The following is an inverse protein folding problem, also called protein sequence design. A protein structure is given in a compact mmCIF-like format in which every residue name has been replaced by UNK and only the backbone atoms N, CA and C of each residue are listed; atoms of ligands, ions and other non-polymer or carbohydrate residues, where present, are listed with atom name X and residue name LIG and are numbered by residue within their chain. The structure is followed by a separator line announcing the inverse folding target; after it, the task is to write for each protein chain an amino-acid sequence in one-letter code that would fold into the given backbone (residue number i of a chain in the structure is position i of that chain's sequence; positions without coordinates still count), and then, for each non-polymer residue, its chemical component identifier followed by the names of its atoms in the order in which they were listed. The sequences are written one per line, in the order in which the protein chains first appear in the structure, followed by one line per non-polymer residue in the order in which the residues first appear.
data_IF_547298801282
#
_entry.id   IF_547298801282
#
_cell.length_a   1.000
_cell.length_b   1.000
_cell.length_c   1.000
_cell.angle_alpha   90.00
_cell.angle_beta   90.00
_cell.angle_gamma   90.00
#
_symmetry.space_group_name_H-M   'P 1'
#
loop_
_entity.id
_entity.type
_entity.pdbx_description
1 polymer ?
#
# COMPACT_ATOMS: atom_id res chain seq x y z
N UNK A 1 7.82 0.97 3.24
CA UNK A 1 6.73 1.15 4.47
C UNK A 1 6.03 -0.01 3.73
N UNK A 2 5.37 -0.41 4.31
CA UNK A 2 4.20 -2.07 3.89
C UNK A 2 2.76 -0.90 3.83
N UNK A 3 2.54 0.85 3.62
CA UNK A 3 2.01 1.39 2.74
C UNK A 3 2.30 2.15 1.45
N UNK A 4 3.10 1.97 1.08
CA UNK A 4 3.98 2.42 -0.48
C UNK A 4 5.05 1.54 -0.67
N UNK A 5 4.67 1.64 -2.59
CA UNK A 5 5.52 0.48 -2.76
C UNK A 5 6.32 1.03 -4.43
N UNK A 6 7.97 1.17 -3.90
CA UNK A 6 8.50 1.87 -5.17
C UNK A 6 7.95 1.59 -6.34
N UNK A 7 8.25 2.46 -7.49
CA UNK A 7 7.61 2.49 -8.66
C UNK A 7 6.13 2.77 -8.91
N UNK A 8 5.54 2.43 -7.83
CA UNK A 8 4.23 3.03 -8.05
C UNK A 8 3.69 4.45 -7.51
N UNK A 9 3.85 5.31 -7.96
CA UNK A 9 3.65 6.62 -7.58
C UNK A 9 2.23 6.39 -6.98
N UNK A 10 1.87 7.62 -6.74
CA UNK A 10 0.36 7.40 -5.53
C UNK A 10 -0.36 6.45 -5.03
N UNK A 11 0.16 5.02 -5.12
CA UNK A 11 -0.18 3.70 -4.60
C UNK A 11 0.11 3.83 -3.14
N UNK A 12 -1.12 3.68 -2.39
CA UNK A 12 -1.31 3.25 -0.88
C UNK A 12 -1.61 2.34 -0.40
N UNK A 13 -1.17 1.09 0.13
CA UNK A 13 -1.44 0.37 0.41
C UNK A 13 -2.56 0.05 2.28
N UNK A 14 -3.48 -0.55 2.47
CA UNK A 14 -4.00 -0.47 3.82
C UNK A 14 -3.78 -2.04 4.15
N UNK A 15 -3.56 -2.38 5.59
CA UNK A 15 -2.65 -3.18 5.88
C UNK A 15 -1.87 -4.30 4.52
N UNK A 16 -0.70 -3.43 4.38
CA UNK A 16 -0.13 -3.97 3.33
C UNK A 16 1.17 -4.96 4.28
N UNK A 17 1.60 -5.38 3.30
CA UNK A 17 2.97 -6.66 3.57
C UNK A 17 3.84 -6.09 5.19
N UNK A 18 4.09 -7.14 6.24
CA UNK A 18 4.56 -6.53 7.34
C UNK A 18 4.08 -5.61 8.10
N UNK A 19 2.81 -5.53 8.25
CA UNK A 19 1.98 -4.39 8.79
C UNK A 19 1.50 -4.96 10.16
N UNK A 20 1.43 -6.60 9.96
CA UNK A 20 0.40 -7.07 10.62
C UNK A 20 1.16 -7.93 11.86
N UNK A 21 0.59 -7.81 13.24
CA UNK A 21 1.12 -9.01 14.22
C UNK A 21 -0.03 -9.46 15.22
N UNK A 22 0.07 -10.65 15.63
CA UNK A 22 -1.30 -11.39 16.31
C UNK A 22 -1.87 -10.76 17.38
N UNK A 23 -1.14 -9.28 17.83
CA UNK A 23 -1.64 -8.86 19.14
C UNK A 23 -1.86 -6.95 18.39
N UNK A 24 -2.04 -7.06 17.31
CA UNK A 24 -2.20 -5.69 17.09
C UNK A 24 -3.54 -5.65 16.26
N UNK A 25 -4.32 -4.52 16.86
CA UNK A 25 -5.62 -3.90 15.82
C UNK A 25 -5.21 -3.54 14.71
N UNK A 26 -6.45 -4.16 13.70
CA UNK A 26 -6.30 -3.58 12.68
C UNK A 26 -6.39 -2.11 12.64
N UNK A 27 -7.91 -1.91 13.24
CA UNK A 27 -8.04 -0.26 13.52
C UNK A 27 -7.30 0.75 13.94
N UNK A 28 -6.56 0.55 14.66
CA UNK A 28 -5.43 1.53 14.93
C UNK A 28 -4.47 1.57 13.98
N UNK A 29 -4.07 0.24 13.60
CA UNK A 29 -3.03 0.56 11.84
C UNK A 29 -3.75 1.34 10.96
N UNK A 30 -4.78 1.11 10.46
CA UNK A 30 -5.27 2.17 9.94
C UNK A 30 -5.56 3.30 10.36
N UNK A 31 -5.92 3.78 11.38
CA UNK A 31 -5.72 5.36 11.97
C UNK A 31 -4.25 5.95 11.85
N UNK A 32 -3.29 5.08 12.04
CA UNK A 32 -2.13 5.46 11.79
C UNK A 32 -2.02 5.66 10.64
N UNK A 33 -2.81 4.63 9.55
CA UNK A 33 -1.63 5.05 8.47
C UNK A 33 -2.82 6.08 7.49
N UNK A 34 -3.74 6.07 7.51
CA UNK A 34 -5.04 7.27 7.31
C UNK A 34 -3.66 8.85 7.80
N UNK A 35 -3.60 9.09 8.89
CA UNK A 35 -3.07 9.54 9.70
C UNK A 35 -1.63 10.59 8.93
N UNK A 36 -0.70 9.25 7.78
CA UNK A 36 0.31 9.30 7.57
C UNK A 36 0.17 10.13 6.07
N UNK A 37 -1.03 9.23 5.52
CA UNK A 37 -1.68 9.78 4.19
C UNK A 37 -2.31 11.08 4.14
N UNK A 38 -3.11 11.27 4.72
CA UNK A 38 -3.67 13.21 5.26
C UNK A 38 -2.11 14.14 5.08
N UNK A 39 -1.05 13.54 6.01
CA UNK A 39 -0.05 14.14 5.98
C UNK A 39 0.60 14.24 4.67
N UNK A 40 0.80 13.00 4.00
CA UNK A 40 1.60 12.97 2.90
C UNK A 40 0.86 13.92 1.36
N UNK A 41 -0.42 14.20 1.43
CA UNK A 41 -1.25 15.05 0.77
C UNK A 41 -1.00 16.21 1.20
N UNK A 42 -1.31 16.98 2.42
CA UNK A 42 -0.99 17.85 2.38
C UNK A 42 0.24 18.59 2.17
N UNK A 43 1.42 17.75 2.21
CA UNK A 43 2.85 17.96 1.61
C UNK A 43 2.51 18.67 0.18
N UNK A 44 2.06 17.22 -0.37
CA UNK A 44 1.92 17.50 -2.00
C UNK A 44 1.00 18.76 -2.24
N UNK A 45 -0.08 19.18 -1.67
CA UNK A 45 -0.49 20.47 -1.69
C UNK A 45 0.55 21.59 -1.11
N UNK A 46 1.02 21.61 -0.18
CA UNK A 46 2.05 22.58 -0.06
C UNK A 46 3.03 22.92 -0.78
N UNK A 47 3.84 21.78 -1.78
CA UNK A 47 4.96 21.74 -2.49
C UNK A 47 4.82 21.82 -3.60
N UNK A 48 3.38 21.70 -4.21
CA UNK A 48 3.19 21.65 -5.87
C UNK A 48 3.84 20.53 -6.63
N UNK A 49 3.83 19.06 -5.70
CA UNK A 49 4.37 18.16 -6.09
C UNK A 49 3.32 17.26 -7.06
N UNK A 50 3.58 17.08 -8.56
CA UNK A 50 2.60 16.54 -8.60
C UNK A 50 2.85 15.03 -8.32
N UNK A 51 3.72 14.12 -7.62
CA UNK A 51 3.50 12.95 -7.39
C UNK A 51 4.43 12.65 -6.73
N UNK A 52 4.07 11.19 -5.66
CA UNK A 52 4.76 10.70 -4.42
C UNK A 52 4.75 9.63 -4.89
N UNK A 53 6.70 8.93 -4.67
CA UNK A 53 6.67 7.99 -5.04
C UNK A 53 8.32 7.62 -3.84
N UNK A 54 7.95 6.20 -2.93
CA UNK A 54 9.07 5.83 -1.97
C UNK A 54 10.45 5.67 -2.21
N UNK A 55 11.42 6.09 -2.33
CA UNK A 55 12.53 5.71 -2.68
C UNK A 55 12.89 3.69 -2.77
N UNK A 56 13.74 3.44 -3.57
CA UNK A 56 14.17 2.37 -3.54
C UNK A 56 14.47 1.35 -2.29
N UNK A 57 15.66 2.86 -2.08
CA UNK A 57 16.66 2.54 -0.83
C UNK A 57 15.60 2.45 0.28
N UNK A 58 14.91 3.41 0.78
CA UNK A 58 14.44 3.58 2.02
C UNK A 58 13.18 2.25 2.03
N UNK A 59 12.27 1.63 0.64
CA UNK A 59 11.99 0.36 1.11
C UNK A 59 13.06 -1.04 1.60
N UNK A 60 13.90 -1.19 0.43
CA UNK A 60 15.05 -1.77 0.83
C UNK A 60 15.74 -2.24 1.85
N UNK A 61 15.64 -1.20 2.44
CA UNK A 61 16.45 -0.83 3.80
C UNK A 61 15.03 -1.54 4.75
N UNK A 62 14.22 -0.69 4.87
CA UNK A 62 13.18 -1.32 5.41
C UNK A 62 12.72 -2.88 5.89
N UNK A 63 12.85 -3.59 4.69
CA UNK A 63 12.70 -4.81 4.81
C UNK A 63 13.41 -5.71 4.75
N UNK A 64 14.98 -4.98 5.33
CA UNK A 64 15.98 -6.19 5.45
C UNK A 64 16.00 -5.66 6.77
N UNK A 65 15.99 -4.56 7.45
CA UNK A 65 15.80 -4.36 9.05
C UNK A 65 14.70 -5.80 9.51
N UNK A 66 13.23 -5.45 8.74
CA UNK A 66 12.00 -6.23 9.32
C UNK A 66 12.02 -7.60 9.50
N UNK A 67 13.24 -8.30 8.02
CA UNK A 67 13.32 -9.73 8.35
C UNK A 67 14.73 -10.10 8.92
N UNK A 68 15.46 -9.12 9.35
CA UNK A 68 16.72 -9.44 10.44
C UNK A 68 16.26 -9.49 11.44
N UNK A 69 15.03 -8.77 12.11
CA UNK A 69 14.23 -9.20 13.34
C UNK A 69 13.65 -9.71 13.20
N UNK A 70 12.40 -10.40 12.27
CA UNK A 70 11.64 -11.51 12.15
C UNK A 70 12.68 -12.83 12.21
N UNK A 71 13.77 -12.91 11.66
CA UNK A 71 14.56 -13.88 12.06
C UNK A 71 14.86 -14.61 13.86
N UNK A 72 14.38 -13.67 14.45
CA UNK A 72 14.83 -14.02 16.43
C UNK A 72 13.80 -14.15 16.53
N UNK A 73 12.20 -13.88 16.22
CA UNK A 73 10.77 -13.50 16.64
C UNK A 73 10.57 -15.05 16.48
N UNK A 74 9.23 -15.26 17.27
CA UNK A 74 8.82 -16.69 17.72
C UNK A 74 7.82 -16.22 16.10
N UNK A 75 7.56 -15.32 15.58
CA UNK A 75 6.72 -15.73 14.28
C UNK A 75 7.20 -16.36 13.05
N UNK A 76 9.12 -16.66 13.36
CA UNK A 76 10.04 -17.59 12.57
C UNK A 76 10.22 -18.75 13.49
N UNK A 77 9.55 -19.19 14.07
CA UNK A 77 9.55 -20.15 15.15
C UNK A 77 8.53 -21.40 15.51
N UNK A 78 8.38 -21.98 14.00
CA UNK A 78 8.06 -22.90 13.76
C UNK A 78 8.05 -23.95 12.37
N UNK A 79 8.31 -24.90 12.48
CA UNK A 79 8.59 -25.19 11.28
C UNK A 79 7.11 -25.68 10.17
N UNK A 80 6.00 -25.06 10.18
CA UNK A 80 4.80 -25.03 9.84
C UNK A 80 5.14 -23.85 8.93
N UNK A 81 5.26 -24.22 7.38
CA UNK A 81 4.88 -23.16 6.17
C UNK A 81 3.49 -22.90 6.30
N UNK A 82 3.19 -21.43 7.11
CA UNK A 82 2.02 -20.77 6.44
C UNK A 82 1.79 -20.26 6.04
N UNK A 83 0.38 -19.79 5.50
CA UNK A 83 0.30 -18.74 4.57
C UNK A 83 0.79 -17.38 4.03
N UNK A 84 1.62 -17.02 5.38
CA UNK A 84 2.32 -16.00 5.60
C UNK A 84 3.79 -16.29 5.12
N UNK A 85 4.41 -17.18 4.75
CA UNK A 85 5.84 -17.69 4.44
C UNK A 85 5.79 -17.82 2.63
N UNK A 86 6.55 -16.76 1.92
CA UNK A 86 6.87 -17.36 0.53
C UNK A 86 7.10 -18.54 0.39
N UNK A 87 7.92 -18.73 -0.76
CA UNK A 87 7.95 -20.13 -1.08
C UNK A 87 9.49 -20.27 -0.87
N UNK A 88 10.21 -18.65 -0.43
CA UNK A 88 11.39 -19.10 -0.20
C UNK A 88 11.57 -19.09 1.26
N UNK A 89 10.86 -18.86 1.73
CA UNK A 89 10.73 -19.17 3.32
C UNK A 89 10.91 -17.43 4.07
N UNK A 90 10.48 -16.70 3.32
CA UNK A 90 10.42 -15.22 3.80
C UNK A 90 9.11 -15.16 4.47
N UNK A 91 8.90 -14.16 5.70
CA UNK A 91 7.49 -14.21 6.32
C UNK A 91 7.04 -12.77 5.60
N UNK A 92 5.87 -12.53 5.07
CA UNK A 92 5.49 -11.17 4.40
C UNK A 92 4.27 -10.09 5.22
N UNK A 93 4.00 -11.11 6.13
CA UNK A 93 3.02 -11.12 7.41
C UNK A 93 3.23 -10.37 8.43
N UNK A 94 4.33 -10.43 9.37
CA UNK A 94 4.44 -10.22 10.65
C UNK A 94 5.22 -9.02 10.81
N UNK A 95 5.04 -7.88 11.83
CA UNK A 95 5.45 -6.99 12.23
C UNK A 95 6.41 -7.45 13.37
N UNK A 96 8.03 -7.63 13.37
CA UNK A 96 8.21 -8.28 14.32
C UNK A 96 8.64 -7.16 15.38
N UNK A 97 8.46 -6.24 15.66
CA UNK A 97 8.66 -5.01 16.79
C UNK A 97 7.37 -4.67 17.60
N UNK A 98 6.90 -3.92 19.14
CA UNK A 98 5.70 -3.42 19.44
C UNK A 98 4.53 -2.57 18.57
N UNK A 99 3.60 -2.98 18.77
CA UNK A 99 2.32 -2.33 18.13
C UNK A 99 2.50 -0.42 18.31
N UNK A 100 3.47 0.18 19.46
CA UNK A 100 3.53 1.30 19.53
C UNK A 100 4.54 1.63 19.13
N UNK A 101 5.35 0.65 18.55
CA UNK A 101 6.81 1.47 17.00
C UNK A 101 6.09 1.30 15.94
N UNK A 102 4.86 0.58 15.85
CA UNK A 102 4.62 -0.09 14.24
C UNK A 102 3.73 1.46 14.15
N UNK A 103 2.79 1.95 15.06
CA UNK A 103 1.98 3.03 15.59
C UNK A 103 2.64 4.67 14.72
N UNK A 104 4.38 4.85 15.87
CA UNK A 104 4.38 5.85 15.63
C UNK A 104 5.58 5.76 14.03
N UNK A 105 5.56 5.19 13.83
CA UNK A 105 6.32 4.95 12.00
C UNK A 105 5.42 4.80 11.33
N UNK A 106 3.96 4.17 11.11
CA UNK A 106 2.97 4.86 10.62
C UNK A 106 2.08 5.83 10.73
N UNK A 107 2.44 6.67 11.59
CA UNK A 107 1.70 7.91 12.18
C UNK A 107 2.63 8.66 11.75
N UNK A 108 3.70 9.05 11.16
CA UNK A 108 4.64 10.29 10.62
C UNK A 108 4.78 9.88 9.31
N UNK A 109 5.01 10.96 8.67
CA UNK A 109 5.06 11.22 7.11
C UNK A 109 6.45 11.52 7.15
N UNK A 110 7.44 11.20 6.70
CA UNK A 110 8.84 11.94 6.68
C UNK A 110 9.07 11.59 4.70
N UNK A 111 9.33 12.97 4.85
CA UNK A 111 9.68 13.50 3.46
C UNK A 111 10.70 13.16 2.54
N UNK A 112 12.08 12.18 3.64
CA UNK A 112 13.10 12.74 3.07
C UNK A 112 13.16 10.83 2.75
N UNK A 113 12.05 9.82 2.93
CA UNK A 113 11.94 8.52 2.27
C UNK A 113 10.86 8.59 0.90
N UNK A 114 11.09 10.03 0.66
CA UNK A 114 9.89 10.03 -1.07
C UNK A 114 10.77 11.10 -2.17
N UNK A 115 10.40 11.01 -3.32
CA UNK A 115 10.98 11.34 -4.24
C UNK A 115 9.63 12.64 -4.63
N UNK A 116 9.52 13.60 -4.96
CA UNK A 116 8.37 14.52 -5.53
C UNK A 116 8.58 15.03 -6.94
N UNK A 117 9.32 14.00 -7.38
CA UNK A 117 9.54 14.56 -8.84
C UNK A 117 9.29 13.27 -9.82
N UNK A 118 8.47 12.46 -9.50
CA UNK A 118 7.62 11.08 -9.83
C UNK A 118 7.03 12.24 -11.46
N UNK A 119 7.30 11.49 -13.15
CA UNK A 119 6.63 12.31 -13.76
C UNK A 119 5.49 11.44 -13.82
N UNK A 120 4.56 12.45 -12.69
CA UNK A 120 2.86 11.65 -13.26
C UNK A 120 2.51 11.57 -14.84
N UNK A 121 2.93 10.12 -14.82
CA UNK A 121 2.32 10.06 -16.31
C UNK A 121 0.40 9.87 -15.50
N UNK A 122 0.10 10.43 -17.19
CA UNK A 122 -1.51 10.96 -16.10
C UNK A 122 -2.15 9.72 -16.41
N UNK A 123 -2.59 9.28 -15.64
CA UNK A 123 -3.37 7.79 -15.65
C UNK A 123 -4.39 7.99 -16.84
N UNK A 124 -4.22 6.93 -18.06
CA UNK A 124 -5.50 7.61 -19.11
C UNK A 124 -6.72 7.55 -18.14
N UNK A 125 -7.74 9.07 -17.95
CA UNK A 125 -8.72 8.62 -17.49
C UNK A 125 -9.86 7.96 -18.34
N UNK A 126 -10.23 6.80 -17.99
CA UNK A 126 -11.56 6.01 -18.29
C UNK A 126 -12.70 6.76 -19.34
N UNK A 127 -12.46 7.49 -20.64
CA UNK A 127 -13.41 8.27 -21.25
C UNK A 127 -14.53 7.62 -20.97
N UNK A 128 -15.03 8.84 -19.97
CA UNK A 128 -17.04 8.54 -19.46
C UNK A 128 -17.70 8.46 -21.08
N UNK A 129 -18.03 7.72 -21.20
CA UNK A 129 -18.62 7.13 -22.76
C UNK A 129 -19.99 7.01 -21.95
N UNK A 130 -20.81 8.41 -21.88
CA UNK A 130 -21.44 8.91 -21.92
C UNK A 130 -22.49 8.34 -22.80
N UNK A 131 -23.46 7.41 -22.43
CA UNK A 131 -24.39 6.72 -23.23
C UNK A 131 -25.20 7.98 -23.68
N UNK A 132 -24.75 8.22 -25.35
CA UNK A 132 -25.94 8.77 -26.03
C UNK A 132 -27.09 8.68 -25.72
N UNK A 133 -28.29 9.53 -25.31
CA UNK A 133 -29.86 9.29 -25.63
C UNK A 133 -30.17 9.32 -27.07
N UNK A 134 -29.58 7.98 -27.80
CA UNK A 134 -30.28 7.90 -29.24
C UNK A 134 -30.38 6.76 -29.59
N UNK A 135 -29.71 5.95 -29.28
CA UNK A 135 -29.41 4.17 -29.61
C UNK A 135 -30.49 3.41 -28.99
N UNK A 136 -31.73 3.86 -29.43
CA UNK A 136 -33.05 2.66 -28.94
C UNK A 136 -33.94 3.13 -30.45
N UNK A 137 -33.70 2.99 -31.07
CA UNK A 137 -34.21 2.55 -32.90
C UNK A 137 -34.03 1.21 -33.52
N UNK A 138 -34.68 -0.03 -33.26
CA UNK A 138 -35.05 -0.84 -34.35
C UNK A 138 -34.27 -2.24 -33.91
N UNK A 139 -34.75 -3.05 -33.10
CA UNK A 139 -34.93 -4.54 -33.88
C UNK A 139 -35.90 -5.48 -32.48
N UNK A 140 -37.13 -5.28 -32.81
CA UNK A 140 -37.93 -5.91 -32.43
C UNK A 140 -38.24 -6.76 -33.81
N UNK A 141 -38.25 -8.54 -32.81
CA UNK A 141 -39.09 -9.65 -33.78
C UNK A 141 -37.82 -10.44 -34.11
N UNK A 142 -38.06 -11.39 -33.63
CA UNK A 142 -38.19 -13.29 -34.44
C UNK A 142 -37.91 -13.99 -32.81
N UNK A 143 -39.04 -14.55 -32.79
CA UNK A 143 -39.41 -15.73 -32.35
C UNK A 143 -38.57 -17.00 -31.46
N UNK A 144 -39.07 -17.27 -30.59
CA UNK A 144 -40.42 -18.42 -30.45
C UNK A 144 -40.02 -19.70 -30.90
N UNK A 145 -39.46 -20.45 -30.23
CA UNK A 145 -39.64 -22.11 -30.19
C UNK A 145 -38.82 -22.77 -29.15
#
# INVERSE_FOLDING_TARGET
MGTTVSGFPHLFLLLGPNLLGGSTSAITVLEAQLTCLIAALAHLDQGGHCALDVRSAAQAAHNTAVQDALATTVYNAGACTSYYFTSTGRNTFAWPWSTGRLVRRLGRFDADAYTSDAPARPLPLPSQTRPQPGDRTGAANAEQS
#
